data_IF_768346842651
#
_entry.id   IF_768346842651
#
_cell.length_a   1.000
_cell.length_b   1.000
_cell.length_c   1.000
_cell.angle_alpha   90.00
_cell.angle_beta   90.00
_cell.angle_gamma   90.00
#
_symmetry.space_group_name_H-M   'P 1'
#
loop_
_entity.id
_entity.type
_entity.pdbx_description
1 polymer ?
#
# COMPACT_ATOMS: atom_id res chain seq x y z
N UNK A 1 -7.50 -12.93 8.99
CA UNK A 1 -6.07 -13.01 9.90
C UNK A 1 -4.58 -13.22 8.77
N UNK A 2 -4.61 -14.45 8.08
CA UNK A 2 -4.09 -15.05 6.88
C UNK A 2 -3.31 -13.94 6.18
N UNK A 3 -4.54 -13.88 5.39
CA UNK A 3 -4.61 -12.60 4.45
C UNK A 3 -3.42 -11.51 4.84
N UNK A 4 -3.96 -10.79 6.27
CA UNK A 4 -3.30 -9.50 6.56
C UNK A 4 -1.82 -9.57 6.81
N UNK A 5 -1.28 -11.03 7.61
CA UNK A 5 0.16 -12.14 8.32
C UNK A 5 0.76 -11.57 6.86
N UNK A 6 -0.25 -12.58 5.63
CA UNK A 6 1.19 -12.39 4.30
C UNK A 6 0.95 -10.64 3.73
N UNK A 7 -0.03 -10.12 3.28
CA UNK A 7 -0.08 -8.95 3.26
C UNK A 7 1.31 -8.05 4.23
N UNK A 8 1.27 -8.42 5.41
CA UNK A 8 2.46 -7.23 6.04
C UNK A 8 3.58 -7.86 5.96
N UNK A 9 4.21 -9.33 6.18
CA UNK A 9 5.14 -10.15 6.29
C UNK A 9 5.84 -10.89 4.75
N UNK A 10 5.01 -10.71 4.37
CA UNK A 10 5.16 -11.81 3.10
C UNK A 10 4.91 -13.24 2.76
N UNK A 11 4.34 -14.02 1.91
CA UNK A 11 3.96 -14.94 1.67
C UNK A 11 4.74 -16.30 2.54
N UNK A 12 6.36 -15.80 2.86
CA UNK A 12 7.18 -16.46 4.01
C UNK A 12 6.41 -17.04 5.23
N UNK A 13 5.48 -16.19 5.46
CA UNK A 13 4.80 -16.10 6.90
C UNK A 13 3.59 -16.41 6.97
N UNK A 14 2.78 -16.58 5.73
CA UNK A 14 1.62 -17.41 6.06
C UNK A 14 0.98 -18.22 6.68
N UNK A 15 -0.11 -18.27 7.05
CA UNK A 15 -0.48 -19.24 7.89
C UNK A 15 -0.36 -18.94 9.42
N UNK A 16 0.88 -18.27 9.64
CA UNK A 16 1.38 -18.29 10.80
C UNK A 16 0.58 -16.91 11.94
N UNK A 17 0.29 -17.47 13.27
CA UNK A 17 0.09 -16.69 14.26
C UNK A 17 0.37 -14.90 13.88
N UNK A 18 -0.18 -14.06 13.89
CA UNK A 18 0.34 -12.51 14.51
C UNK A 18 1.54 -12.14 14.92
N UNK A 19 1.94 -12.72 15.85
CA UNK A 19 2.67 -12.25 17.12
C UNK A 19 3.82 -13.14 16.52
N UNK A 20 3.81 -14.29 16.27
CA UNK A 20 4.75 -15.42 15.81
C UNK A 20 5.50 -14.78 14.60
N UNK A 21 4.48 -14.67 13.52
CA UNK A 21 4.83 -14.30 12.18
C UNK A 21 5.80 -12.79 12.54
N UNK A 22 5.33 -12.04 13.42
CA UNK A 22 6.02 -10.54 13.58
C UNK A 22 7.22 -10.46 13.96
N UNK A 23 7.32 -11.74 15.25
CA UNK A 23 8.69 -11.80 15.90
C UNK A 23 9.83 -12.61 15.08
N UNK A 24 9.42 -13.59 13.91
CA UNK A 24 10.30 -14.21 13.07
C UNK A 24 10.74 -13.18 12.08
N UNK A 25 9.67 -12.69 11.16
CA UNK A 25 10.01 -11.59 10.86
C UNK A 25 11.13 -10.48 11.05
N UNK A 26 10.58 -10.29 12.17
CA UNK A 26 12.24 -9.11 12.60
C UNK A 26 13.67 -9.73 13.38
N UNK A 27 13.56 -10.96 13.42
CA UNK A 27 14.33 -11.91 13.29
C UNK A 27 14.89 -12.20 12.50
N UNK A 28 15.06 -12.43 11.06
CA UNK A 28 14.87 -12.43 10.15
C UNK A 28 15.42 -11.51 9.20
N UNK A 29 14.75 -9.99 9.57
CA UNK A 29 14.88 -9.12 9.11
C UNK A 29 16.81 -8.61 10.08
N UNK A 30 16.77 -8.80 10.87
CA UNK A 30 18.02 -8.42 11.87
C UNK A 30 19.42 -9.28 11.13
N UNK A 31 18.98 -10.69 10.94
CA UNK A 31 20.03 -11.65 10.34
C UNK A 31 20.77 -11.17 9.16
N UNK A 32 19.69 -10.52 8.15
CA UNK A 32 20.14 -10.28 6.72
C UNK A 32 20.62 -8.96 6.82
N UNK A 33 20.28 -7.91 7.41
CA UNK A 33 20.88 -6.96 7.94
C UNK A 33 22.57 -7.03 8.23
N UNK A 34 22.16 -8.39 9.21
CA UNK A 34 23.87 -8.88 9.85
C UNK A 34 24.99 -9.64 8.46
N UNK A 35 24.03 -10.57 7.58
CA UNK A 35 24.55 -10.71 6.70
C UNK A 35 25.22 -10.23 5.50
N UNK A 36 24.36 -9.02 5.35
CA UNK A 36 24.83 -8.31 4.07
C UNK A 36 25.89 -7.57 4.31
N UNK A 37 25.95 -6.46 6.13
CA UNK A 37 26.98 -5.47 6.25
C UNK A 37 28.11 -6.04 6.76
N UNK A 38 28.12 -7.38 7.13
CA UNK A 38 29.11 -8.36 7.78
C UNK A 38 30.21 -8.26 6.49
N UNK A 39 29.68 -8.67 5.14
CA UNK A 39 29.94 -8.86 4.16
C UNK A 39 30.99 -7.25 3.30
N UNK A 40 30.08 -6.24 3.57
CA UNK A 40 30.21 -4.55 3.05
C UNK A 40 31.51 -4.05 4.07
N UNK A 41 31.23 -4.75 5.26
CA UNK A 41 32.55 -4.02 6.18
C UNK A 41 33.59 -4.51 6.20
N UNK A 42 34.17 -6.20 5.50
CA UNK A 42 35.08 -6.49 5.36
C UNK A 42 35.97 -5.80 3.78
N UNK A 43 34.63 -5.45 2.92
CA UNK A 43 35.27 -4.86 1.71
C UNK A 43 36.09 -3.44 2.12
N UNK A 44 35.62 -2.98 3.09
CA UNK A 44 36.20 -1.57 3.54
C UNK A 44 36.89 -1.66 4.62
N UNK A 45 38.30 -2.19 4.68
CA UNK A 45 39.04 -2.63 5.80
C UNK A 45 40.06 -1.18 6.00
N UNK A 46 39.94 -0.22 4.77
CA UNK A 46 40.93 1.01 4.80
C UNK A 46 40.47 2.62 4.85
N UNK A 47 39.19 2.44 5.05
CA UNK A 47 38.26 3.83 5.36
C UNK A 47 37.05 4.08 6.00
N UNK A 48 36.86 5.24 6.57
CA UNK A 48 35.71 5.23 7.37
C UNK A 48 34.60 5.01 6.43
N UNK A 49 33.53 4.09 6.71
CA UNK A 49 32.19 4.01 5.71
C UNK A 49 31.53 5.06 5.91
N UNK A 50 31.46 5.84 4.70
CA UNK A 50 30.99 6.75 4.20
C UNK A 50 29.26 6.95 4.67
N UNK A 51 29.28 7.62 5.89
CA UNK A 51 27.85 7.72 6.62
C UNK A 51 25.95 7.09 5.85
N UNK A 52 25.65 6.24 6.02
CA UNK A 52 24.28 5.95 5.81
C UNK A 52 24.42 4.65 4.90
N UNK A 53 24.94 4.74 4.37
CA UNK A 53 25.53 2.26 3.78
C UNK A 53 24.94 1.72 4.88
N UNK A 54 24.88 1.72 6.25
CA UNK A 54 24.90 0.49 7.15
C UNK A 54 23.85 0.77 7.71
N UNK A 55 22.77 2.12 7.19
CA UNK A 55 21.83 2.35 8.28
C UNK A 55 20.78 1.75 7.46
N UNK A 56 20.02 0.72 8.05
CA UNK A 56 19.12 0.29 7.75
C UNK A 56 17.65 0.37 8.52
N UNK A 57 16.32 0.66 7.85
CA UNK A 57 14.75 1.42 8.63
C UNK A 57 14.07 0.78 7.99
N UNK A 58 13.54 -0.67 8.89
CA UNK A 58 11.77 -1.10 8.68
C UNK A 58 10.68 -0.51 9.40
N UNK A 59 9.87 0.63 9.14
CA UNK A 59 8.91 0.85 9.84
C UNK A 59 7.72 0.13 9.07
N UNK A 60 7.24 -1.04 9.71
CA UNK A 60 5.70 -1.38 9.45
C UNK A 60 4.56 -1.18 10.19
N UNK A 61 3.79 -0.67 10.09
CA UNK A 61 2.49 -0.42 10.46
C UNK A 61 1.51 -0.74 10.13
N UNK A 62 0.38 -1.83 10.69
CA UNK A 62 -0.87 -2.70 10.27
C UNK A 62 -2.23 -1.62 11.35
N UNK A 63 -3.39 -0.90 10.50
CA UNK A 63 -4.32 -1.00 11.30
C UNK A 63 -5.43 -0.37 10.60
N UNK A 64 -6.77 -0.42 11.41
CA UNK A 64 -8.20 -0.76 10.82
C UNK A 64 -8.32 0.78 10.03
N UNK A 65 -8.53 0.98 9.00
CA UNK A 65 -8.59 2.07 7.99
C UNK A 65 -9.88 2.91 7.65
N UNK A 66 -10.73 1.79 7.85
CA UNK A 66 -12.01 2.44 7.67
C UNK A 66 -13.28 1.02 7.21
N UNK A 67 -14.46 1.50 7.09
CA UNK A 67 -15.50 0.98 6.97
C UNK A 67 -16.77 1.29 5.89
N UNK A 68 -17.48 -0.20 5.31
CA UNK A 68 -18.94 0.37 4.47
C UNK A 68 -19.43 -0.88 4.81
N UNK A 69 -20.75 -0.45 5.57
CA UNK A 69 -21.38 -1.35 5.92
C UNK A 69 -21.12 -2.87 6.43
N UNK A 70 -21.15 -4.16 6.28
CA UNK A 70 -20.18 -5.08 6.40
C UNK A 70 -18.99 -4.96 5.92
N UNK A 71 -18.07 -4.34 5.47
CA UNK A 71 -16.75 -4.23 4.57
C UNK A 71 -16.63 -3.48 5.29
N UNK A 72 -15.02 -3.90 6.49
CA UNK A 72 -14.31 -3.66 6.75
C UNK A 72 -12.86 -3.85 6.00
N UNK A 73 -12.23 -2.51 6.09
CA UNK A 73 -10.92 -1.92 5.65
C UNK A 73 -9.75 -2.00 6.36
N UNK A 74 -8.40 -2.58 6.35
CA UNK A 74 -7.42 -3.02 7.15
C UNK A 74 -6.39 -2.55 6.38
N UNK A 75 -5.27 -1.34 6.77
CA UNK A 75 -4.26 -1.05 5.59
C UNK A 75 -2.99 -1.49 6.18
N UNK A 76 -1.79 -1.40 5.59
CA UNK A 76 -0.70 -2.05 5.97
C UNK A 76 0.56 -1.06 5.00
N UNK A 77 0.72 -0.09 6.01
CA UNK A 77 2.19 0.63 5.65
C UNK A 77 3.44 0.30 5.88
N UNK A 78 3.90 0.17 4.68
CA UNK A 78 5.79 -0.15 5.17
C UNK A 78 6.60 0.63 4.50
N UNK A 79 7.50 1.16 5.57
CA UNK A 79 8.46 2.01 5.00
C UNK A 79 9.84 1.46 4.85
N UNK A 80 10.71 1.19 3.65
CA UNK A 80 12.18 0.40 4.28
C UNK A 80 12.77 1.11 3.09
N UNK A 81 14.00 1.24 4.61
CA UNK A 81 15.48 1.93 3.71
C UNK A 81 16.53 0.80 4.04
N UNK A 82 17.20 1.09 3.74
CA UNK A 82 18.17 -0.33 3.15
C UNK A 82 19.58 -0.02 2.71
N UNK A 83 19.78 1.59 2.99
CA UNK A 83 21.27 2.22 1.75
C UNK A 83 20.56 2.81 0.55
N UNK A 84 21.47 3.51 0.19
CA UNK A 84 21.30 4.60 -1.27
C UNK A 84 20.63 5.76 -1.46
N UNK A 85 19.90 6.49 -1.80
CA UNK A 85 19.62 7.60 -1.89
C UNK A 85 18.46 7.93 -1.18
N UNK A 86 17.54 7.20 -1.15
CA UNK A 86 16.68 7.13 -0.25
C UNK A 86 15.59 5.58 0.11
N UNK A 87 14.58 5.67 0.76
CA UNK A 87 13.83 4.62 1.37
C UNK A 87 12.46 4.35 0.18
N UNK A 88 11.73 3.30 0.21
CA UNK A 88 10.52 2.77 -0.38
C UNK A 88 9.29 2.83 0.57
N UNK A 89 8.11 3.63 0.47
CA UNK A 89 6.99 2.97 0.63
C UNK A 89 6.12 2.67 0.05
N UNK A 90 5.47 1.95 1.21
CA UNK A 90 4.23 0.93 0.52
C UNK A 90 2.74 1.06 1.27
N UNK A 91 1.84 1.32 0.62
CA UNK A 91 0.50 1.16 1.60
C UNK A 91 -0.72 0.08 0.45
N UNK A 92 -0.95 -0.66 1.74
CA UNK A 92 -1.54 -1.42 0.87
C UNK A 92 -2.73 -1.69 1.84
N UNK A 93 -4.16 -1.80 1.17
CA UNK A 93 -5.47 -2.34 2.07
C UNK A 93 -5.96 -3.72 1.22
N UNK A 94 -6.19 -4.38 2.82
CA UNK A 94 -6.96 -5.58 2.37
C UNK A 94 -8.66 -4.88 2.98
N UNK A 95 -9.63 -5.10 1.75
CA UNK A 95 -10.56 -5.48 2.58
C UNK A 95 -11.72 -6.67 2.66
N UNK A 96 -12.24 -6.51 4.03
CA UNK A 96 -12.83 -8.00 4.27
C UNK A 96 -14.54 -7.99 5.02
N UNK A 97 -15.40 -8.87 4.27
CA UNK A 97 -16.83 -9.17 5.10
C UNK A 97 -16.14 -9.29 6.37
N UNK A 98 -16.67 -8.48 7.55
CA UNK A 98 -16.46 -8.86 9.02
C UNK A 98 -17.39 -10.38 9.54
N UNK A 99 -19.00 -10.16 8.57
CA UNK A 99 -19.58 -11.23 9.19
C UNK A 99 -18.98 -12.34 8.90
N UNK A 100 -18.58 -13.00 6.89
CA UNK A 100 -18.07 -14.15 6.60
C UNK A 100 -16.47 -14.54 6.40
N UNK A 101 -15.66 -13.31 6.98
CA UNK A 101 -14.34 -13.15 6.94
C UNK A 101 -14.10 -13.44 5.55
N UNK A 102 -14.26 -13.36 4.43
CA UNK A 102 -14.13 -13.41 2.90
C UNK A 102 -13.55 -11.80 2.60
N UNK A 103 -12.66 -12.33 1.75
CA UNK A 103 -11.71 -10.80 1.30
C UNK A 103 -12.86 -10.41 0.55
N UNK A 104 -12.85 -8.75 -0.37
CA UNK A 104 -13.45 -8.54 -0.94
C UNK A 104 -12.57 -7.40 -2.16
N UNK A 105 -12.72 -7.78 -3.02
CA UNK A 105 -11.73 -7.60 -4.41
C UNK A 105 -12.90 -6.30 -5.01
N UNK A 106 -12.40 -5.90 -6.31
CA UNK A 106 -12.83 -4.72 -6.99
C UNK A 106 -14.17 -5.76 -7.95
N UNK A 107 -14.03 -6.76 -8.10
CA UNK A 107 -14.58 -7.81 -8.86
C UNK A 107 -16.05 -8.07 -7.96
N UNK A 108 -15.78 -8.61 -6.60
CA UNK A 108 -16.97 -8.37 -5.95
C UNK A 108 -17.79 -7.38 -5.16
N UNK A 109 -17.06 -6.12 -5.32
CA UNK A 109 -17.68 -4.98 -4.75
C UNK A 109 -18.15 -4.09 -6.04
N UNK A 110 -17.85 -4.28 -7.36
CA UNK A 110 -18.26 -3.25 -8.23
C UNK A 110 -18.90 -4.20 -9.28
N UNK A 111 -20.18 -3.67 -9.94
CA UNK A 111 -20.86 -4.62 -10.95
C UNK A 111 -19.82 -4.90 -12.57
N UNK A 112 -19.81 -5.90 -12.71
CA UNK A 112 -19.07 -5.96 -14.32
C UNK A 112 -19.34 -5.48 -15.38
N UNK A 113 -18.34 -4.56 -15.91
CA UNK A 113 -17.50 -3.64 -16.75
C UNK A 113 -17.59 -2.44 -15.84
N UNK A 114 -17.48 -2.49 -14.84
CA UNK A 114 -17.21 -1.03 -14.51
C UNK A 114 -16.06 -0.03 -14.77
N UNK A 115 -14.92 -0.91 -14.74
CA UNK A 115 -13.44 -0.29 -14.97
C UNK A 115 -13.54 0.62 -15.42
N UNK A 116 -13.97 1.03 -16.94
CA UNK A 116 -14.02 1.89 -17.90
C UNK A 116 -14.53 3.13 -17.03
N UNK A 117 -15.85 3.37 -16.55
CA UNK A 117 -16.50 4.32 -16.07
C UNK A 117 -15.85 4.62 -14.71
N UNK A 118 -15.21 3.78 -13.66
CA UNK A 118 -14.82 3.83 -12.65
C UNK A 118 -13.67 4.37 -13.19
N UNK A 119 -12.32 4.23 -14.23
CA UNK A 119 -11.29 4.80 -14.49
C UNK A 119 -11.97 6.84 -14.69
N UNK A 120 -12.93 6.56 -15.39
CA UNK A 120 -13.47 8.23 -15.94
C UNK A 120 -13.33 8.93 -14.50
N UNK A 121 -14.35 8.53 -13.66
CA UNK A 121 -14.14 8.60 -12.29
C UNK A 121 -12.93 9.06 -11.27
N UNK A 122 -12.49 8.30 -11.24
CA UNK A 122 -11.13 8.13 -10.40
C UNK A 122 -10.03 9.63 -11.21
N UNK A 123 -10.26 9.20 -12.55
CA UNK A 123 -9.25 11.01 -13.76
C UNK A 123 -9.73 11.80 -13.01
N UNK A 124 -11.04 12.21 -12.92
CA UNK A 124 -11.28 13.10 -12.67
C UNK A 124 -11.23 13.68 -11.49
N UNK A 125 -11.23 12.79 -10.59
CA UNK A 125 -10.88 13.61 -8.76
C UNK A 125 -9.21 13.57 -8.24
N UNK A 126 -8.29 13.08 -9.88
CA UNK A 126 -6.80 13.23 -9.50
C UNK A 126 -6.07 14.09 -9.28
N UNK A 127 -6.81 15.62 -9.93
CA UNK A 127 -6.53 16.90 -9.59
C UNK A 127 -6.65 17.36 -8.02
N UNK A 128 -7.79 16.80 -7.53
CA UNK A 128 -7.94 17.50 -5.73
C UNK A 128 -7.32 16.44 -4.90
N UNK A 129 -6.61 15.35 -5.34
CA UNK A 129 -5.69 14.37 -4.94
C UNK A 129 -4.17 14.93 -4.18
N UNK A 130 -3.87 15.94 -5.40
CA UNK A 130 -2.60 16.60 -5.16
C UNK A 130 -2.31 17.95 -4.66
N UNK A 131 -1.90 18.11 -3.94
CA UNK A 131 -1.73 19.62 -3.05
C UNK A 131 -1.38 20.69 -4.42
N UNK A 132 -1.06 21.30 -5.54
CA UNK A 132 -0.80 22.15 -6.18
C UNK A 132 -0.93 21.54 -8.03
N UNK A 133 -1.00 22.44 -8.65
CA UNK A 133 -0.68 22.27 -10.02
C UNK A 133 0.39 21.62 -10.51
N UNK A 134 1.33 22.39 -10.57
CA UNK A 134 2.30 21.31 -10.32
C UNK A 134 3.21 20.16 -9.80
N UNK A 135 2.38 19.46 -9.35
CA UNK A 135 2.48 18.06 -8.52
C UNK A 135 1.44 17.27 -9.86
N UNK A 136 0.11 17.96 -10.32
CA UNK A 136 -0.73 17.29 -10.88
C UNK A 136 0.03 16.97 -12.45
N UNK A 137 1.06 18.20 -12.71
CA UNK A 137 1.66 18.37 -14.17
C UNK A 137 3.02 17.76 -14.29
N UNK A 138 3.22 17.15 -12.88
CA UNK A 138 4.44 16.23 -12.84
C UNK A 138 4.13 14.40 -13.08
N UNK A 139 2.52 14.12 -13.19
CA UNK A 139 2.46 13.06 -13.19
C UNK A 139 2.73 12.41 -14.60
N UNK A 140 2.65 11.07 -14.24
CA UNK A 140 3.23 10.38 -15.38
C UNK A 140 1.76 9.72 -16.54
N UNK A 141 1.24 9.60 -15.53
CA UNK A 141 -0.06 9.33 -16.35
C UNK A 141 -1.27 10.13 -15.72
N UNK A 142 -2.21 10.82 -16.52
CA UNK A 142 -3.10 11.26 -15.94
C UNK A 142 -4.89 10.06 -16.13
N UNK A 143 -5.03 9.45 -16.99
CA UNK A 143 -6.19 8.57 -17.05
C UNK A 143 -5.40 7.55 -16.51
N UNK A 144 -6.09 7.22 -14.95
CA UNK A 144 -5.46 6.39 -14.07
C UNK A 144 -6.77 5.38 -14.19
N UNK A 145 -6.61 4.52 -14.26
CA UNK A 145 -7.02 2.69 -13.92
C UNK A 145 -7.14 2.35 -12.76
N UNK A 146 -8.42 1.90 -12.14
CA UNK A 146 -8.54 1.11 -10.77
C UNK A 146 -7.64 -0.12 -10.41
N UNK A 147 -6.49 0.28 -9.59
CA UNK A 147 -5.72 -0.77 -9.23
C UNK A 147 -5.67 -1.90 -8.31
N UNK A 148 -6.68 -2.21 -8.09
CA UNK A 148 -6.84 -3.07 -6.54
C UNK A 148 -6.94 -2.48 -5.43
N UNK A 149 -5.96 -1.93 -5.53
CA UNK A 149 -5.75 -1.17 -3.76
C UNK A 149 -6.19 -0.11 -3.32
N UNK A 150 -7.24 -0.10 -2.76
CA UNK A 150 -8.61 0.26 -2.20
C UNK A 150 -8.99 0.01 -0.85
N UNK A 151 -9.34 1.04 -0.05
CA UNK A 151 -10.25 1.02 1.18
C UNK A 151 -11.09 1.39 1.23
N UNK A 152 -12.22 1.16 2.17
CA UNK A 152 -13.34 1.72 2.36
C UNK A 152 -13.74 2.69 3.83
N UNK A 153 -14.44 3.83 3.27
CA UNK A 153 -14.47 4.70 4.59
C UNK A 153 -16.18 5.23 4.32
N UNK A 154 -16.81 5.69 5.50
CA UNK A 154 -17.86 6.40 5.61
C UNK A 154 -18.28 7.65 4.65
N UNK A 155 -16.91 7.87 4.00
CA UNK A 155 -17.13 9.07 3.03
C UNK A 155 -17.33 8.50 1.77
N UNK A 156 -16.22 7.41 1.47
CA UNK A 156 -16.33 7.40 0.06
C UNK A 156 -15.21 5.77 -0.04
N UNK A 157 -15.05 5.48 -1.15
CA UNK A 157 -13.51 4.56 -1.85
C UNK A 157 -12.49 5.43 -1.84
N UNK A 158 -11.53 5.09 -1.58
CA UNK A 158 -10.20 5.44 -1.71
C UNK A 158 -9.16 4.51 -2.40
N UNK A 159 -9.24 5.20 -3.65
CA UNK A 159 -8.23 3.96 -4.41
C UNK A 159 -6.13 4.79 -3.63
N UNK A 160 -5.78 3.67 -3.74
CA UNK A 160 -3.72 4.14 -2.84
C UNK A 160 -3.11 3.64 -4.30
N UNK A 161 -2.36 4.60 -4.54
CA UNK A 161 -1.36 4.57 -6.04
C UNK A 161 -0.05 4.67 -5.41
N UNK A 162 1.05 4.12 -5.05
CA UNK A 162 2.21 3.55 -4.73
C UNK A 162 3.29 4.92 -5.36
N UNK A 163 4.33 4.84 -4.91
CA UNK A 163 5.81 5.50 -5.04
C UNK A 163 5.37 5.13 -7.06
N UNK A 164 5.86 6.04 -7.60
CA UNK A 164 6.76 5.57 -9.13
C UNK A 164 5.05 4.80 -10.30
N UNK A 165 4.00 4.89 -9.00
CA UNK A 165 3.24 3.89 -10.47
C UNK A 165 2.08 4.86 -11.06
N UNK A 166 1.70 6.05 -10.74
CA UNK A 166 1.36 7.10 -11.24
C UNK A 166 1.92 8.40 -11.77
N UNK A 167 2.98 9.10 -10.83
CA UNK A 167 3.31 10.05 -10.78
C UNK A 167 5.52 10.14 -9.95
N UNK A 168 6.22 10.93 -10.09
CA UNK A 168 7.44 10.42 -9.53
C UNK A 168 7.43 10.15 -8.08
N UNK A 169 8.26 9.98 -7.68
CA UNK A 169 8.84 9.63 -6.48
C UNK A 169 8.31 10.62 -4.93
N UNK A 170 9.02 11.99 -5.44
CA UNK A 170 8.53 12.69 -4.38
C UNK A 170 6.87 13.49 -4.44
N UNK A 171 6.41 12.88 -4.97
CA UNK A 171 4.86 12.64 -4.85
C UNK A 171 4.07 11.94 -4.06
N UNK A 172 5.14 10.91 -3.61
CA UNK A 172 4.79 10.33 -2.39
C UNK A 172 3.29 8.91 -2.95
N UNK A 173 2.95 8.44 -2.30
CA UNK A 173 1.29 7.72 -2.28
C UNK A 173 0.66 8.34 -2.58
N UNK A 174 -0.01 8.49 -3.89
CA UNK A 174 -1.22 8.59 -4.17
C UNK A 174 -2.59 8.45 -3.43
N UNK A 175 -3.42 9.12 -2.97
CA UNK A 175 -4.98 8.73 -2.62
C UNK A 175 -5.95 9.50 -3.19
N UNK A 176 -6.70 8.94 -4.03
CA UNK A 176 -7.81 9.29 -4.81
C UNK A 176 -8.93 8.88 -4.19
N UNK A 177 -9.49 9.73 -3.42
CA UNK A 177 -10.99 9.17 -3.19
C UNK A 177 -12.32 9.93 -4.17
N UNK A 178 -13.26 8.83 -3.98
CA UNK A 178 -14.68 9.11 -4.54
C UNK A 178 -15.87 8.83 -3.45
N UNK A 179 -16.13 9.94 -3.69
CA UNK A 179 -17.59 10.26 -2.67
C UNK A 179 -18.68 8.62 -3.06
N UNK A 180 -19.62 8.43 -2.02
CA UNK A 180 -20.66 7.28 -2.75
C UNK A 180 -21.32 7.58 -3.80
N UNK A 181 -22.00 8.81 -3.28
CA UNK A 181 -22.81 9.43 -4.43
C UNK A 181 -22.43 9.53 -6.07
N UNK A 182 -21.24 9.48 -6.20
CA UNK A 182 -20.62 9.23 -7.46
C UNK A 182 -20.15 8.12 -8.04
N UNK A 183 -19.72 7.38 -7.44
CA UNK A 183 -19.86 5.93 -7.59
C UNK A 183 -21.35 5.63 -8.67
N UNK A 184 -22.51 5.90 -7.99
CA UNK A 184 -23.80 5.55 -8.38
C UNK A 184 -24.01 3.78 -8.75
N UNK A 185 -24.39 3.56 -9.83
CA UNK A 185 -24.85 2.02 -10.14
C UNK A 185 -23.20 0.93 -10.12
N UNK A 186 -22.51 1.66 -10.11
CA UNK A 186 -21.73 0.89 -10.18
C UNK A 186 -20.97 -0.19 -8.70
N UNK A 187 -21.76 0.16 -8.10
CA UNK A 187 -21.33 -0.64 -6.72
C UNK A 187 -22.73 -1.43 -6.91
N UNK A 188 -22.48 -2.79 -6.38
CA UNK A 188 -23.19 -4.16 -5.99
C UNK A 188 -24.07 -3.69 -4.96
N UNK A 189 -25.56 -3.86 -5.07
CA UNK A 189 -26.62 -3.37 -4.14
C UNK A 189 -26.37 -4.59 -2.85
N UNK A 190 -25.67 -5.40 -2.79
CA UNK A 190 -25.20 -6.82 -1.68
C UNK A 190 -23.86 -7.49 -1.57
N UNK A 191 -23.47 -6.62 -0.60
CA UNK A 191 -21.31 -7.46 -0.22
C UNK A 191 -21.63 -8.56 0.61
#
# INVERSE_FOLDING_TARGET
TETIVETAFGSDYAGMEIHAAAEKWSSDYVKEYRETNLEFAKEFESGEPSGGVFNWENQLNGYFSGRHEDIVSYTVYNYIYSGGAHGTTTEVAVNMNRNTGKLVNEADFFIPGYREALSGILSSHLRDALPDQESYDALFVKDIEPNGNFKLSEEGITYIYGQYEIGPYYLGIIKVTIPWDELGDLVREHI
#
